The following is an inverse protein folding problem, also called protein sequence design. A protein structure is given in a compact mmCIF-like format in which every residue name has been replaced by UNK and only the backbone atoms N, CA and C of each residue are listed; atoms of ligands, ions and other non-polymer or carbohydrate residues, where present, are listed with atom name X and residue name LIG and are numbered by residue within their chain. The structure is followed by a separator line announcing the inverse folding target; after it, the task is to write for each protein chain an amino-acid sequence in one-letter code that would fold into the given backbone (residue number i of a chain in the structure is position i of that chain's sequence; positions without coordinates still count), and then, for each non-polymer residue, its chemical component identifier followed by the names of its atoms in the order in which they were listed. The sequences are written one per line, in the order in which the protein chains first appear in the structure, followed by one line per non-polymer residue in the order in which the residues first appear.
data_IF_584315943554
#
_entry.id   IF_584315943554
#
_cell.length_a   1.000
_cell.length_b   1.000
_cell.length_c   1.000
_cell.angle_alpha   90.00
_cell.angle_beta   90.00
_cell.angle_gamma   90.00
#
_symmetry.space_group_name_H-M   'P 1'
#
loop_
_entity.id
_entity.type
_entity.pdbx_description
1 polymer ?
#
# COMPACT_ATOMS: atom_id res chain seq x y z
N UNK A 1 3.02 20.58 2.44
CA UNK A 1 4.73 20.27 3.15
C UNK A 1 3.99 19.08 4.37
N UNK A 2 3.80 19.61 5.52
CA UNK A 2 3.47 19.12 6.65
C UNK A 2 3.49 17.19 6.59
N UNK A 3 2.88 17.20 5.44
CA UNK A 3 2.56 15.32 5.99
C UNK A 3 3.78 14.74 4.75
N UNK A 4 5.34 15.36 4.29
CA UNK A 4 5.80 14.67 3.31
C UNK A 4 6.84 13.75 4.38
N UNK A 5 7.71 14.30 5.10
CA UNK A 5 8.47 13.73 6.19
C UNK A 5 7.84 12.17 6.28
N UNK A 6 7.14 11.96 7.28
CA UNK A 6 6.36 10.80 7.50
C UNK A 6 6.46 10.04 6.61
N UNK A 7 5.85 10.26 5.37
CA UNK A 7 5.51 9.31 3.89
C UNK A 7 6.53 9.72 3.70
N UNK A 8 7.68 10.21 3.32
CA UNK A 8 8.92 10.05 2.86
C UNK A 8 9.59 8.34 4.00
N UNK A 9 9.82 8.60 5.16
CA UNK A 9 10.18 7.59 5.66
C UNK A 9 9.56 6.36 5.38
N UNK A 10 8.24 6.31 5.70
CA UNK A 10 7.35 5.07 5.63
C UNK A 10 7.44 4.13 3.92
N UNK A 11 7.64 5.29 2.92
CA UNK A 11 7.16 4.80 1.69
C UNK A 11 8.31 4.42 1.52
N UNK A 12 9.91 4.61 2.17
CA UNK A 12 10.73 3.95 1.71
C UNK A 12 10.96 2.39 2.87
N UNK A 13 10.26 2.37 3.84
CA UNK A 13 10.09 1.14 4.48
C UNK A 13 9.33 0.11 3.55
N UNK A 14 8.09 1.15 2.83
CA UNK A 14 7.50 -0.04 1.45
C UNK A 14 8.09 -0.25 0.48
N UNK A 15 8.85 0.32 0.49
CA UNK A 15 10.48 0.18 -1.05
C UNK A 15 11.25 -1.11 -0.38
N UNK A 16 11.36 -1.06 0.74
CA UNK A 16 12.38 -2.02 1.37
C UNK A 16 12.00 -3.39 1.01
N UNK A 17 10.99 -3.17 1.93
CA UNK A 17 10.06 -4.41 1.88
C UNK A 17 9.84 -5.20 0.62
N UNK A 18 8.90 -4.55 -0.48
CA UNK A 18 8.87 -4.97 -1.35
C UNK A 18 10.05 -5.25 -2.54
N UNK A 19 11.42 -5.04 -1.91
CA UNK A 19 12.96 -5.00 -2.41
C UNK A 19 13.10 -6.55 -1.98
N UNK A 20 12.86 -6.71 -0.95
CA UNK A 20 12.81 -8.02 -0.32
C UNK A 20 11.86 -9.01 -0.94
N UNK A 21 10.72 -8.86 -0.70
CA UNK A 21 9.80 -9.60 -1.59
C UNK A 21 10.72 -9.65 -3.44
N UNK A 22 11.26 -9.41 -3.55
CA UNK A 22 12.07 -9.15 -5.74
C UNK A 22 11.19 -8.72 -6.47
N UNK A 23 9.86 -7.79 -5.56
CA UNK A 23 8.71 -6.99 -6.38
C UNK A 23 9.69 -5.86 -7.44
N UNK A 24 10.36 -5.50 -6.46
CA UNK A 24 11.40 -3.97 -6.73
C UNK A 24 12.96 -4.50 -6.79
N UNK A 25 13.36 -3.54 -7.61
CA UNK A 25 15.03 -3.45 -7.82
C UNK A 25 15.86 -3.29 -6.42
N UNK A 26 16.64 -4.42 -6.04
CA UNK A 26 17.70 -4.64 -4.63
C UNK A 26 18.34 -3.73 -4.29
N UNK A 27 18.51 -2.88 -5.10
CA UNK A 27 19.25 -1.28 -4.83
C UNK A 27 18.36 -0.62 -4.18
N UNK A 28 17.21 -0.73 -4.26
CA UNK A 28 16.01 0.04 -3.16
C UNK A 28 16.19 -0.61 -1.68
N UNK A 29 16.43 -1.62 -1.51
CA UNK A 29 16.80 -2.33 -0.10
C UNK A 29 17.99 -1.65 0.20
N UNK A 30 19.48 -1.26 -0.22
CA UNK A 30 20.94 -0.97 -0.48
C UNK A 30 20.74 -0.06 1.41
N UNK A 31 21.29 -0.38 2.12
CA UNK A 31 21.42 0.53 3.65
C UNK A 31 22.33 0.50 3.57
N UNK A 32 22.83 2.08 3.28
CA UNK A 32 24.16 3.27 3.82
C UNK A 32 24.79 2.37 5.17
N UNK A 33 25.91 2.08 5.27
CA UNK A 33 26.71 1.54 6.58
C UNK A 33 26.83 2.75 7.67
N UNK A 34 27.00 4.33 6.67
CA UNK A 34 26.89 5.33 8.06
C UNK A 34 25.47 6.00 9.07
N UNK A 35 24.41 5.68 8.00
CA UNK A 35 23.37 6.63 8.26
C UNK A 35 22.59 5.40 8.84
N UNK A 36 22.55 3.59 8.38
CA UNK A 36 21.75 2.92 8.74
C UNK A 36 20.15 3.25 7.91
N UNK A 37 20.35 3.97 6.89
CA UNK A 37 18.89 3.80 6.24
C UNK A 37 19.37 3.64 4.40
N UNK A 38 18.27 3.04 3.98
CA UNK A 38 18.28 2.93 2.06
C UNK A 38 18.66 4.42 1.62
N UNK A 39 19.37 4.94 1.38
CA UNK A 39 19.50 6.14 1.22
C UNK A 39 19.09 6.60 -0.31
N UNK A 40 19.29 5.57 -0.98
CA UNK A 40 18.45 5.44 -2.52
C UNK A 40 17.48 5.59 -2.78
N UNK A 41 16.50 4.65 -2.26
CA UNK A 41 15.14 4.69 -1.87
C UNK A 41 14.53 5.95 -1.34
N UNK A 42 15.50 6.31 -0.36
CA UNK A 42 14.64 7.59 0.46
C UNK A 42 15.01 9.08 -0.10
N UNK A 43 16.24 9.09 -0.86
CA UNK A 43 16.24 10.05 -2.23
C UNK A 43 15.12 9.81 -3.75
N UNK A 44 14.87 8.70 -4.22
CA UNK A 44 13.77 8.16 -4.72
C UNK A 44 12.55 8.90 -4.59
N UNK A 45 12.25 8.70 -3.17
CA UNK A 45 11.02 9.29 -2.32
C UNK A 45 10.90 10.12 -2.30
N UNK A 46 11.76 10.89 -1.52
CA UNK A 46 11.92 12.55 -1.58
C UNK A 46 11.89 13.34 -3.59
N UNK A 47 12.24 13.01 -4.30
CA UNK A 47 12.26 13.32 -5.63
C UNK A 47 10.61 13.43 -5.96
N UNK A 48 10.37 11.90 -6.09
CA UNK A 48 8.91 12.24 -6.36
C UNK A 48 8.08 13.04 -5.52
N UNK A 49 8.20 12.68 -3.99
CA UNK A 49 7.27 13.87 -3.48
C UNK A 49 7.44 15.51 -4.17
N UNK A 50 8.95 15.80 -3.65
CA UNK A 50 9.05 17.37 -4.99
C UNK A 50 8.41 16.92 -5.92
N UNK A 51 8.60 16.41 -6.93
CA UNK A 51 7.89 16.77 -8.51
C UNK A 51 5.99 16.89 -7.94
N UNK A 52 5.58 15.41 -7.17
CA UNK A 52 4.18 15.57 -7.33
C UNK A 52 4.16 16.92 -6.20
N UNK A 53 4.35 17.64 -5.63
CA UNK A 53 4.37 18.81 -5.26
C UNK A 53 4.34 19.80 -6.41
N UNK A 54 5.40 19.83 -7.16
CA UNK A 54 5.56 20.59 -8.17
C UNK A 54 4.57 20.34 -9.32
N UNK A 55 4.15 19.12 -9.32
CA UNK A 55 2.88 18.59 -10.55
C UNK A 55 1.39 19.84 -9.85
N UNK A 56 1.11 19.74 -8.80
CA UNK A 56 0.55 19.72 -7.87
C UNK A 56 0.29 21.45 -7.91
N UNK A 57 1.10 22.06 -8.06
CA UNK A 57 1.54 23.38 -7.91
C UNK A 57 1.08 24.35 -9.49
N UNK A 58 1.59 23.53 -10.48
CA UNK A 58 1.76 23.93 -11.70
C UNK A 58 0.78 23.69 -12.62
N UNK A 59 0.33 22.61 -12.20
CA UNK A 59 -0.70 21.52 -13.40
C UNK A 59 -2.17 21.54 -12.53
N UNK A 60 -2.68 22.79 -13.53
CA UNK A 60 -4.14 22.64 -12.79
C UNK A 60 -5.25 21.47 -12.95
N UNK A 61 -4.61 20.64 -13.71
CA UNK A 61 -5.26 19.00 -13.96
C UNK A 61 -4.92 17.94 -12.80
N UNK A 62 -3.75 18.65 -12.14
CA UNK A 62 -3.45 17.43 -10.82
C UNK A 62 -4.11 17.94 -9.77
N UNK A 63 -4.38 19.42 -9.79
CA UNK A 63 -4.75 20.28 -8.44
C UNK A 63 -6.35 19.35 -8.24
N UNK A 64 -6.75 19.31 -9.49
CA UNK A 64 -8.30 18.83 -9.09
C UNK A 64 -8.22 17.44 -9.01
N UNK A 65 -7.46 16.52 -9.38
CA UNK A 65 -7.54 15.02 -8.71
C UNK A 65 -8.03 15.02 -7.10
N UNK A 66 -9.07 14.21 -6.57
CA UNK A 66 -9.54 13.90 -5.60
C UNK A 66 -8.93 12.12 -5.14
N UNK A 67 -7.82 12.24 -4.22
CA UNK A 67 -6.43 11.11 -3.63
C UNK A 67 -7.35 10.46 -2.60
N UNK A 68 -8.17 11.16 -1.82
CA UNK A 68 -9.15 10.58 -0.80
C UNK A 68 -9.44 9.29 -1.32
N UNK A 69 -10.45 9.30 -2.07
CA UNK A 69 -10.34 7.24 -2.80
C UNK A 69 -9.78 6.55 -3.04
N UNK A 70 -8.99 7.29 -3.36
CA UNK A 70 -7.61 6.18 -3.59
C UNK A 70 -7.36 5.68 -2.19
N UNK A 71 -6.74 6.47 -1.17
CA UNK A 71 -6.60 5.84 0.01
C UNK A 71 -7.67 5.05 0.92
N UNK A 72 -8.99 5.58 0.76
CA UNK A 72 -10.68 4.85 1.57
C UNK A 72 -10.62 3.86 0.82
N UNK A 73 -10.54 3.20 -0.60
CA UNK A 73 -10.62 1.78 -1.47
C UNK A 73 -9.32 1.12 -1.05
N UNK A 74 -8.31 2.20 -1.19
CA UNK A 74 -6.85 0.80 -0.76
C UNK A 74 -7.06 0.61 0.90
N UNK A 75 -7.41 1.42 1.59
CA UNK A 75 -7.32 0.80 3.17
C UNK A 75 -8.61 -0.08 3.17
N UNK A 76 -9.56 0.02 2.33
CA UNK A 76 -10.78 -1.11 2.35
C UNK A 76 -10.29 -2.03 1.99
N UNK A 77 -9.49 -2.09 1.07
CA UNK A 77 -9.23 -3.96 0.64
C UNK A 77 -8.27 -4.42 1.65
N UNK A 78 -7.14 -3.68 2.27
CA UNK A 78 -6.19 -3.61 3.56
C UNK A 78 -7.15 -4.64 4.54
N UNK A 79 -8.36 -3.41 5.17
CA UNK A 79 -9.21 -3.70 6.18
C UNK A 79 -9.62 -5.24 6.40
N UNK A 80 -10.06 -5.47 4.53
CA UNK A 80 -10.98 -6.58 4.00
C UNK A 80 -9.52 -7.72 4.16
N UNK A 81 -8.66 -8.04 4.11
CA UNK A 81 -7.54 -8.68 3.85
C UNK A 81 -7.17 -8.77 5.44
N UNK A 82 -7.28 -8.32 6.38
CA UNK A 82 -7.17 -8.30 8.08
C UNK A 82 -8.27 -9.26 8.21
N UNK A 83 -9.80 -8.85 7.49
CA UNK A 83 -10.54 -9.33 8.18
C UNK A 83 -10.83 -10.74 7.92
N UNK A 84 -10.41 -11.15 6.80
CA UNK A 84 -10.52 -12.46 6.28
C UNK A 84 -9.20 -13.33 6.36
N UNK A 85 -7.92 -12.13 7.35
CA UNK A 85 -6.52 -13.39 7.89
C UNK A 85 -6.85 -14.47 8.13
N UNK A 86 -7.95 -15.15 9.13
CA UNK A 86 -7.73 -16.02 9.83
C UNK A 86 -8.27 -17.40 9.07
N UNK A 87 -9.22 -16.90 7.77
CA UNK A 87 -9.59 -17.65 6.64
C UNK A 87 -8.71 -18.14 5.79
N UNK A 88 -7.89 -17.75 5.00
CA UNK A 88 -6.30 -17.96 4.41
C UNK A 88 -5.41 -17.98 4.82
N UNK A 89 -4.61 -17.19 6.35
CA UNK A 89 -3.94 -17.27 7.03
C UNK A 89 -3.40 -17.70 7.94
N UNK A 90 -4.39 -18.92 8.60
CA UNK A 90 -4.40 -19.86 9.74
C UNK A 90 -3.05 -19.78 10.75
N UNK A 91 -2.32 -20.29 10.04
CA UNK A 91 -1.05 -20.01 10.17
C UNK A 91 0.01 -19.11 11.05
N UNK A 92 -0.59 -17.68 11.00
CA UNK A 92 -0.24 -16.46 11.38
C UNK A 92 -1.39 -16.55 12.82
N UNK A 93 -2.29 -16.70 13.05
CA UNK A 93 -3.36 -16.54 13.87
C UNK A 93 -2.34 -17.86 15.63
N UNK A 94 -1.41 -18.47 15.36
CA UNK A 94 -0.69 -18.81 16.02
C UNK A 94 0.65 -17.58 17.00
N UNK A 95 0.86 -17.04 16.26
CA UNK A 95 1.55 -15.73 16.66
C UNK A 95 0.84 -14.88 17.62
N UNK A 96 1.82 -14.27 19.33
CA UNK A 96 0.96 -14.04 19.73
C UNK A 96 0.76 -12.81 19.70
N UNK A 97 -1.23 -12.17 20.48
CA UNK A 97 -1.21 -10.87 19.86
C UNK A 97 -2.57 -11.16 18.77
N UNK A 98 -2.16 -12.18 17.71
CA UNK A 98 -3.40 -12.31 16.89
C UNK A 98 -4.35 -14.06 17.52
N UNK A 99 -4.07 -14.32 18.65
CA UNK A 99 -4.49 -15.02 18.91
C UNK A 99 -6.03 -14.81 19.83
N UNK A 100 -5.77 -13.91 20.29
CA UNK A 100 -7.23 -12.71 21.29
C UNK A 100 -8.87 -13.50 20.10
N UNK A 101 -9.64 -13.69 20.58
CA UNK A 101 -11.23 -14.08 20.18
C UNK A 101 -12.30 -13.35 21.68
N UNK A 102 -13.25 -13.12 20.63
CA UNK A 102 -14.31 -12.84 21.31
C UNK A 102 -15.25 -13.74 20.75
N UNK A 103 -15.45 -14.81 22.06
CA UNK A 103 -16.24 -15.94 21.85
C UNK A 103 -15.48 -16.82 20.76
N UNK A 104 -16.13 -17.01 19.79
CA UNK A 104 -15.77 -18.19 18.38
C UNK A 104 -14.78 -17.43 17.68
N UNK A 105 -15.68 -15.78 17.20
CA UNK A 105 -14.25 -15.29 16.28
C UNK A 105 -13.00 -14.16 16.91
N UNK A 106 -12.00 -14.51 15.70
CA UNK A 106 -10.61 -13.76 16.39
C UNK A 106 -11.20 -12.49 15.91
N UNK A 107 -10.26 -11.26 17.39
CA UNK A 107 -10.83 -10.27 17.23
C UNK A 107 -10.74 -9.56 16.15
N UNK A 108 -9.32 -9.65 14.96
CA UNK A 108 -8.86 -9.51 14.33
C UNK A 108 -9.82 -9.36 12.97
N UNK A 109 -10.48 -10.35 12.92
CA UNK A 109 -11.92 -10.51 12.20
C UNK A 109 -12.73 -9.88 12.32
N UNK A 110 -13.00 -8.94 13.93
CA UNK A 110 -14.02 -7.81 13.90
C UNK A 110 -13.45 -6.58 13.97
N UNK A 111 -12.21 -6.83 14.17
CA UNK A 111 -11.75 -5.05 14.07
C UNK A 111 -11.80 -5.00 12.70
N UNK A 112 -11.10 -6.15 11.34
CA UNK A 112 -10.56 -5.44 10.40
C UNK A 112 -12.41 -5.50 9.74
N UNK A 113 -13.41 -5.83 10.17
CA UNK A 113 -14.40 -6.01 9.69
C UNK A 113 -15.06 -4.58 9.54
N UNK A 114 -14.96 -4.27 11.21
CA UNK A 114 -15.44 -2.73 11.32
C UNK A 114 -14.76 -1.74 10.51
N UNK A 115 -13.58 -1.79 10.76
CA UNK A 115 -12.65 -0.58 9.44
C UNK A 115 -12.97 -0.93 8.39
N UNK A 116 -13.36 -2.68 7.86
CA UNK A 116 -13.92 -2.07 5.92
C UNK A 116 -15.27 -2.00 5.93
N UNK A 117 -16.35 -1.93 7.07
CA UNK A 117 -17.32 -1.07 6.73
C UNK A 117 -17.60 0.11 7.20
N UNK A 118 -16.62 0.70 7.94
CA UNK A 118 -16.33 2.40 7.84
C UNK A 118 -16.00 2.53 7.06
N UNK A 119 -14.88 2.35 6.22
CA UNK A 119 -14.31 2.93 5.01
C UNK A 119 -15.31 2.65 3.52
N UNK A 120 -16.12 1.63 3.85
CA UNK A 120 -17.00 1.44 2.49
C UNK A 120 -17.89 2.34 2.66
N UNK A 121 -18.59 2.60 4.23
CA UNK A 121 -19.74 4.13 4.16
C UNK A 121 -18.83 5.33 3.77
N UNK A 122 -17.61 5.66 4.28
CA UNK A 122 -16.82 6.68 4.17
C UNK A 122 -16.63 7.01 2.47
N UNK A 123 -16.02 5.93 1.80
CA UNK A 123 -16.08 5.85 0.25
C UNK A 123 -17.44 6.38 -0.03
N UNK A 124 -18.71 5.52 0.09
CA UNK A 124 -19.66 6.02 -0.33
C UNK A 124 -20.78 7.84 -0.06
N UNK A 125 -20.20 8.00 1.04
CA UNK A 125 -20.58 9.01 1.48
C UNK A 125 -19.30 10.71 0.68
N UNK A 126 -18.46 9.70 0.67
CA UNK A 126 -17.14 10.71 -0.43
C UNK A 126 -17.86 10.99 -1.91
N UNK A 127 -18.24 9.99 -2.56
CA UNK A 127 -19.12 9.94 -4.23
C UNK A 127 -19.84 11.28 -3.90
N UNK A 128 -20.45 11.46 -2.79
CA UNK A 128 -21.79 12.49 -3.30
C UNK A 128 -21.66 13.86 -2.18
N UNK A 129 -20.47 14.23 -1.80
CA UNK A 129 -20.18 15.06 -1.23
C UNK A 129 -19.63 16.21 -1.62
N UNK A 130 -20.54 17.70 -1.38
CA UNK A 130 -20.07 19.13 -2.60
C UNK A 130 -18.73 19.32 -1.90
N UNK A 131 -18.63 19.32 -0.35
CA UNK A 131 -17.51 19.64 0.53
C UNK A 131 -15.99 18.87 0.04
N UNK A 132 -16.34 18.03 -0.09
CA UNK A 132 -14.87 16.81 -0.74
C UNK A 132 -14.47 16.81 -2.58
N UNK A 133 -13.68 17.12 -2.74
CA UNK A 133 -13.54 17.33 -4.69
C UNK A 133 -14.21 16.52 -5.02
N UNK A 134 -15.04 16.78 -5.72
CA UNK A 134 -15.81 16.18 -6.36
C UNK A 134 -15.14 15.21 -7.36
N UNK A 135 -16.01 13.80 -7.39
CA UNK A 135 -15.46 12.68 -8.33
C UNK A 135 -15.38 12.93 -9.64
N UNK A 136 -14.36 13.60 -10.47
CA UNK A 136 -14.37 14.11 -11.66
C UNK A 136 -13.88 13.22 -12.52
N UNK A 137 -13.73 12.84 -14.30
CA UNK A 137 -12.75 12.31 -14.90
C UNK A 137 -11.18 12.20 -14.70
N UNK A 138 -11.04 13.19 -14.27
CA UNK A 138 -9.51 13.07 -13.94
C UNK A 138 -9.00 12.49 -12.67
N UNK A 139 -10.19 12.34 -11.80
CA UNK A 139 -9.81 11.41 -10.39
C UNK A 139 -9.78 10.21 -10.68
N UNK A 140 -10.96 9.48 -11.97
CA UNK A 140 -11.53 8.55 -12.23
C UNK A 140 -9.53 7.78 -12.70
N UNK A 141 -9.94 8.62 -13.81
CA UNK A 141 -8.67 8.66 -14.44
C UNK A 141 -7.02 8.30 -13.76
N UNK A 142 -7.22 8.91 -12.99
CA UNK A 142 -5.60 8.58 -11.70
C UNK A 142 -5.82 7.76 -10.90
N UNK A 143 -7.30 7.16 -10.48
CA UNK A 143 -7.33 6.34 -9.91
C UNK A 143 -7.08 4.70 -10.91
N UNK A 144 -7.60 4.70 -11.93
CA UNK A 144 -7.31 3.81 -12.75
C UNK A 144 -5.59 3.21 -13.43
N UNK A 145 -4.73 4.76 -13.22
CA UNK A 145 -3.46 4.76 -13.33
C UNK A 145 -2.93 4.69 -12.24
N UNK A 146 -3.03 4.81 -11.41
CA UNK A 146 -2.44 3.95 -10.10
C UNK A 146 -2.77 2.77 -9.54
N UNK A 147 -4.30 2.49 -9.20
CA UNK A 147 -3.61 0.70 -8.96
C UNK A 147 -3.40 -0.07 -10.17
N UNK A 148 -4.16 0.38 -11.64
CA UNK A 148 -3.10 -0.51 -12.45
C UNK A 148 -1.59 -0.25 -12.63
N UNK A 149 -0.77 1.10 -12.47
CA UNK A 149 0.44 0.56 -12.18
C UNK A 149 1.05 0.12 -11.12
N UNK A 150 0.35 -0.76 -9.91
CA UNK A 150 0.33 -1.42 -9.03
C UNK A 150 0.21 -2.83 -9.60
N UNK A 151 -0.63 -2.74 -10.17
CA UNK A 151 -0.89 -4.42 -10.69
C UNK A 151 0.20 -4.51 -11.87
N UNK A 152 0.34 -3.40 -12.52
CA UNK A 152 1.39 -3.97 -13.76
C UNK A 152 3.01 -4.12 -13.13
N UNK A 153 3.39 -3.06 -12.03
CA UNK A 153 4.30 -3.84 -11.30
C UNK A 153 4.54 -4.83 -10.67
N UNK A 154 3.46 -5.64 -10.22
CA UNK A 154 3.52 -7.10 -9.81
C UNK A 154 3.53 -7.95 -10.73
N UNK A 155 2.58 -7.60 -12.07
CA UNK A 155 2.93 -8.66 -13.01
C UNK A 155 4.13 -8.51 -13.98
N UNK A 156 4.96 -7.59 -13.93
CA UNK A 156 6.19 -7.28 -14.46
C UNK A 156 6.90 -8.40 -13.61
N UNK A 157 7.34 -7.98 -12.30
CA UNK A 157 8.03 -8.84 -11.25
C UNK A 157 7.41 -10.10 -11.50
N UNK A 158 6.47 -10.40 -11.19
CA UNK A 158 6.17 -12.01 -11.70
C UNK A 158 6.56 -12.45 -12.92
N UNK A 159 6.89 -11.65 -13.96
CA UNK A 159 7.30 -12.47 -14.82
C UNK A 159 8.80 -12.69 -15.42
N UNK A 160 9.23 -11.34 -14.53
CA UNK A 160 11.10 -11.54 -14.41
C UNK A 160 11.20 -12.17 -13.52
N UNK A 161 10.79 -12.57 -12.29
CA UNK A 161 11.15 -13.50 -11.37
C UNK A 161 11.00 -14.96 -12.13
N UNK A 162 9.50 -15.69 -12.39
CA UNK A 162 9.75 -16.57 -13.00
C UNK A 162 10.79 -16.93 -14.72
N UNK A 163 11.32 -15.86 -15.20
CA UNK A 163 11.87 -15.96 -15.73
C UNK A 163 13.73 -16.43 -15.63
N UNK A 164 14.31 -16.11 -13.92
CA UNK A 164 15.47 -16.52 -13.29
C UNK A 164 14.79 -17.87 -12.21
N UNK A 165 14.08 -18.28 -12.86
CA UNK A 165 13.32 -19.62 -12.02
C UNK A 165 12.96 -19.58 -10.76
N UNK A 166 12.84 -18.16 -10.11
CA UNK A 166 12.43 -17.79 -8.80
C UNK A 166 10.62 -17.93 -8.73
N UNK A 167 10.05 -18.80 -7.93
CA UNK A 167 8.77 -18.78 -7.65
C UNK A 167 8.22 -17.36 -6.88
N UNK A 168 7.69 -16.56 -6.92
CA UNK A 168 7.16 -15.48 -6.00
C UNK A 168 5.81 -16.22 -4.89
N UNK A 169 4.98 -16.83 -6.15
CA UNK A 169 3.95 -17.61 -4.86
C UNK A 169 4.63 -18.26 -3.67
N UNK A 170 6.06 -19.19 -4.31
CA UNK A 170 6.79 -19.92 -2.84
C UNK A 170 7.10 -18.68 -1.81
N UNK A 171 7.95 -17.76 -2.08
CA UNK A 171 8.43 -16.68 -1.32
C UNK A 171 7.31 -16.33 -0.29
N UNK A 172 6.08 -15.93 -0.95
CA UNK A 172 4.84 -15.56 -0.24
C UNK A 172 4.23 -16.63 1.17
N UNK A 173 4.66 -17.91 0.76
CA UNK A 173 4.10 -18.84 1.18
C UNK A 173 5.14 -19.42 2.80
N UNK A 174 6.52 -18.97 2.61
CA UNK A 174 7.45 -19.06 3.80
C UNK A 174 7.53 -17.82 4.60
N UNK A 175 6.91 -17.93 5.87
CA UNK A 175 7.22 -16.94 6.93
C UNK A 175 8.76 -16.98 7.07
N UNK A 176 9.36 -15.96 6.60
CA UNK A 176 10.53 -15.81 6.85
C UNK A 176 11.39 -16.19 8.07
N UNK A 177 12.39 -17.29 8.33
CA UNK A 177 12.76 -17.63 9.55
C UNK A 177 13.51 -16.60 10.07
N UNK A 178 12.91 -16.30 11.93
CA UNK A 178 13.81 -14.91 12.27
C UNK A 178 15.58 -15.49 12.16
#
# INVERSE_FOLDING_TARGET
FYSNPPLIVSLTRYLFAWSFDRIMPEWMADVNEKFHIPIKATLLIASLGVIGMLLYAFIPFVAIVDITLVFEIGYAVFALSVALMPLFRKELMNVEGLTRKIGSIPLISVIGSIVFAFLVFATYESLGNPVVLPVNAPTLESMAIIYGSGIGVYLAAKQLNKRKGISLDLLFKEIPPE
#
